data_IF_165157334701
#
_entry.id   IF_165157334701
#
_cell.length_a   1.000
_cell.length_b   1.000
_cell.length_c   1.000
_cell.angle_alpha   90.00
_cell.angle_beta   90.00
_cell.angle_gamma   90.00
#
_symmetry.space_group_name_H-M   'P 1'
#
loop_
_entity.id
_entity.type
_entity.pdbx_description
1 polymer ?
#
# COMPACT_ATOMS: atom_id res chain seq x y z
N UNK A 1 18.77 -65.53 -37.47
CA UNK A 1 17.38 -65.27 -36.76
C UNK A 1 17.59 -63.76 -36.24
N UNK A 2 17.02 -62.70 -37.41
CA UNK A 2 17.43 -61.28 -36.71
C UNK A 2 16.24 -60.92 -35.83
N UNK A 3 15.95 -60.85 -34.48
CA UNK A 3 14.33 -60.23 -33.85
C UNK A 3 14.88 -58.62 -34.47
N UNK A 4 13.82 -58.55 -34.46
CA UNK A 4 13.16 -57.04 -34.56
C UNK A 4 12.05 -56.51 -33.53
N UNK A 5 13.05 -55.14 -32.49
CA UNK A 5 12.84 -54.52 -31.69
C UNK A 5 11.85 -53.72 -31.96
N UNK A 6 9.96 -53.20 -32.07
CA UNK A 6 9.75 -52.21 -32.09
C UNK A 6 9.62 -51.24 -31.25
N UNK A 7 10.45 -50.08 -31.76
CA UNK A 7 10.42 -48.62 -30.87
C UNK A 7 9.21 -48.28 -30.98
N UNK A 8 8.56 -48.32 -29.56
CA UNK A 8 7.60 -47.59 -28.84
C UNK A 8 7.83 -45.94 -28.89
N UNK A 9 7.34 -45.37 -29.77
CA UNK A 9 7.41 -43.50 -30.01
C UNK A 9 6.45 -43.29 -28.27
N UNK A 10 7.45 -43.32 -27.17
CA UNK A 10 6.31 -42.20 -26.29
C UNK A 10 6.15 -40.70 -27.09
N UNK A 11 4.87 -40.64 -27.13
CA UNK A 11 4.22 -39.16 -27.17
C UNK A 11 4.17 -38.35 -25.92
N UNK A 12 5.45 -37.56 -25.53
CA UNK A 12 5.12 -36.83 -24.04
C UNK A 12 4.40 -35.39 -24.36
N UNK A 13 2.68 -35.80 -24.29
CA UNK A 13 1.94 -34.41 -23.92
C UNK A 13 2.76 -33.46 -22.84
N UNK A 14 3.53 -32.40 -23.03
CA UNK A 14 3.53 -31.19 -22.39
C UNK A 14 2.10 -30.62 -22.33
N UNK A 15 1.20 -30.38 -21.49
CA UNK A 15 0.35 -29.89 -21.33
C UNK A 15 1.03 -28.30 -20.64
N UNK A 16 1.16 -27.56 -21.48
CA UNK A 16 1.40 -26.22 -20.88
C UNK A 16 0.46 -25.68 -20.30
N UNK A 17 0.57 -25.52 -19.12
CA UNK A 17 -0.51 -24.56 -18.02
C UNK A 17 -0.55 -23.70 -18.38
N UNK A 18 -1.48 -22.62 -19.68
CA UNK A 18 -1.67 -20.93 -19.48
C UNK A 18 -2.16 -20.89 -17.91
N UNK A 19 -1.18 -20.32 -17.08
CA UNK A 19 -1.48 -19.31 -15.85
C UNK A 19 -2.07 -18.10 -16.42
N UNK A 20 -3.54 -17.94 -16.56
CA UNK A 20 -3.98 -16.68 -16.89
C UNK A 20 -3.95 -16.14 -15.67
N UNK A 21 -3.00 -14.94 -15.62
CA UNK A 21 -2.62 -13.85 -14.84
C UNK A 21 -3.97 -13.28 -14.83
N UNK A 22 -4.87 -13.67 -13.64
CA UNK A 22 -6.34 -12.69 -12.82
C UNK A 22 -5.76 -11.36 -13.28
N UNK A 23 -6.79 -9.94 -13.88
CA UNK A 23 -6.22 -8.64 -13.71
C UNK A 23 -6.51 -8.19 -12.47
N UNK A 24 -5.91 -7.27 -11.50
CA UNK A 24 -5.92 -6.90 -10.39
C UNK A 24 -7.33 -6.20 -10.06
N UNK A 25 -8.49 -6.10 -11.11
CA UNK A 25 -9.44 -5.41 -11.49
C UNK A 25 -10.77 -6.25 -10.66
N UNK A 26 -10.34 -8.04 -10.72
CA UNK A 26 -11.13 -8.93 -10.13
C UNK A 26 -10.77 -9.07 -8.69
N UNK A 27 -10.18 -8.29 -8.11
CA UNK A 27 -9.88 -8.63 -6.39
C UNK A 27 -11.26 -7.66 -5.99
N UNK A 28 -12.07 -6.60 -6.76
CA UNK A 28 -13.34 -6.16 -6.32
C UNK A 28 -14.50 -6.14 -7.01
N UNK A 29 -15.25 -7.09 -6.52
CA UNK A 29 -16.34 -7.41 -7.12
C UNK A 29 -17.38 -5.65 -8.01
N UNK A 30 -17.14 -4.82 -7.41
CA UNK A 30 -17.61 -3.38 -7.64
C UNK A 30 -16.62 -2.46 -7.67
N UNK A 31 -16.77 -1.19 -8.67
CA UNK A 31 -16.07 -0.26 -8.05
C UNK A 31 -16.43 0.52 -6.54
N UNK A 32 -17.26 0.19 -5.86
CA UNK A 32 -17.63 1.34 -4.70
C UNK A 32 -17.28 0.23 -3.72
N UNK A 33 -16.98 -1.26 -4.04
CA UNK A 33 -16.33 -1.94 -2.99
C UNK A 33 -14.40 -1.33 -2.67
N UNK A 34 -14.16 -1.17 -3.79
CA UNK A 34 -12.59 -0.79 -4.35
C UNK A 34 -12.63 0.84 -3.33
N UNK A 35 -13.73 1.69 -3.66
CA UNK A 35 -13.31 2.82 -2.98
C UNK A 35 -13.57 2.75 -1.42
N UNK A 36 -14.72 1.27 -0.54
CA UNK A 36 -14.51 1.13 0.54
C UNK A 36 -13.39 0.98 1.23
N UNK A 37 -12.87 -0.29 0.36
CA UNK A 37 -11.28 -0.68 1.31
C UNK A 37 -10.44 0.50 0.86
N UNK A 38 -10.47 1.03 0.34
CA UNK A 38 -9.36 1.94 0.11
C UNK A 38 -9.43 3.50 0.92
N UNK A 39 -10.45 3.53 1.73
CA UNK A 39 -10.96 4.72 2.57
C UNK A 39 -10.88 3.81 4.06
N UNK A 40 -10.80 2.85 3.80
CA UNK A 40 -10.77 1.95 5.05
C UNK A 40 -9.56 2.06 5.23
N UNK A 41 -8.76 1.32 4.70
CA UNK A 41 -6.95 1.37 5.07
C UNK A 41 -6.48 2.57 5.26
N UNK A 42 -6.65 3.55 4.46
CA UNK A 42 -6.30 4.84 4.68
C UNK A 42 -6.87 5.40 6.22
N UNK A 43 -8.07 4.74 6.44
CA UNK A 43 -8.27 5.50 7.68
C UNK A 43 -7.51 4.61 9.05
N UNK A 44 -7.28 3.55 8.72
CA UNK A 44 -6.55 2.54 9.74
C UNK A 44 -5.23 3.39 9.56
N UNK A 45 -3.84 3.18 8.58
CA UNK A 45 -3.01 4.22 8.26
C UNK A 45 -3.17 5.32 9.01
N UNK A 46 -3.45 6.60 9.32
CA UNK A 46 -3.76 7.46 9.43
C UNK A 46 -4.28 7.98 10.90
N UNK A 47 -4.94 6.99 11.24
CA UNK A 47 -5.07 6.65 12.88
C UNK A 47 -4.09 5.91 13.47
N UNK A 48 -3.41 4.96 12.99
CA UNK A 48 -1.73 4.85 13.57
C UNK A 48 -1.06 5.81 13.76
N UNK A 49 -0.89 6.41 12.56
CA UNK A 49 0.12 7.79 12.24
C UNK A 49 0.09 8.35 13.12
N UNK A 50 -1.19 9.21 13.41
CA UNK A 50 -1.30 9.94 14.09
C UNK A 50 -1.45 10.12 15.34
N UNK A 51 -1.79 8.72 16.15
CA UNK A 51 -1.03 8.20 17.41
C UNK A 51 0.31 7.98 17.70
N UNK A 52 1.32 8.05 16.78
CA UNK A 52 2.52 8.37 16.67
C UNK A 52 3.30 9.81 16.85
N UNK A 53 2.17 10.09 15.62
CA UNK A 53 2.67 12.01 15.70
C UNK A 53 1.81 12.79 17.14
N UNK A 54 0.90 12.05 18.11
CA UNK A 54 0.59 12.63 19.22
C UNK A 54 1.40 12.15 20.25
N UNK A 55 2.22 10.82 20.29
CA UNK A 55 3.29 10.90 21.21
C UNK A 55 4.69 11.79 20.84
N UNK A 56 4.85 11.73 19.94
CA UNK A 56 6.17 12.75 19.40
C UNK A 56 5.66 14.11 19.16
N UNK A 57 4.76 14.46 19.64
CA UNK A 57 4.17 16.05 19.77
C UNK A 57 3.93 16.35 21.28
N UNK A 58 4.25 15.46 22.19
CA UNK A 58 3.81 15.47 23.67
C UNK A 58 2.19 15.89 24.00
N UNK A 59 0.97 15.60 22.64
CA UNK A 59 -0.19 15.51 22.49
C UNK A 59 -0.53 14.59 23.86
N UNK A 60 0.08 13.76 24.25
CA UNK A 60 -0.19 12.14 25.48
C UNK A 60 1.38 12.07 25.50
N UNK A 61 1.12 11.74 27.04
CA UNK A 61 2.51 11.05 27.51
C UNK A 61 3.25 10.25 26.23
N UNK A 62 4.52 10.72 26.51
CA UNK A 62 5.14 9.78 25.61
C UNK A 62 5.54 8.31 25.93
N UNK A 63 5.43 7.24 24.89
CA UNK A 63 5.57 5.44 25.61
C UNK A 63 6.39 5.01 24.02
N UNK A 64 7.40 4.76 24.17
CA UNK A 64 7.92 4.22 23.00
C UNK A 64 7.57 2.83 22.26
N UNK A 65 7.21 2.00 23.46
CA UNK A 65 6.59 1.11 23.08
C UNK A 65 4.96 0.93 22.10
N UNK A 66 4.10 1.57 23.01
CA UNK A 66 3.21 2.22 21.66
C UNK A 66 4.19 3.38 20.75
N UNK A 67 4.40 4.06 20.47
CA UNK A 67 4.94 4.54 19.75
C UNK A 67 5.56 3.50 18.65
N UNK A 68 6.27 2.40 18.37
CA UNK A 68 7.00 1.57 17.82
C UNK A 68 5.59 0.50 17.29
N UNK A 69 4.68 0.08 18.15
CA UNK A 69 3.41 -0.41 17.77
C UNK A 69 2.86 0.29 16.58
N UNK A 70 2.44 1.29 16.84
CA UNK A 70 1.56 1.96 16.16
C UNK A 70 2.26 2.60 14.68
N UNK A 71 3.49 2.95 14.51
CA UNK A 71 4.50 2.98 13.42
C UNK A 71 4.38 1.60 12.78
N UNK A 72 4.76 0.75 13.28
CA UNK A 72 4.47 -0.68 12.56
C UNK A 72 3.29 -0.97 11.55
N UNK A 73 2.36 -0.55 12.19
CA UNK A 73 0.59 -0.90 11.94
C UNK A 73 0.70 0.42 10.97
N UNK A 74 1.06 1.49 11.10
CA UNK A 74 1.02 2.22 10.03
C UNK A 74 1.83 1.89 8.38
N UNK A 75 3.01 1.78 8.55
CA UNK A 75 3.72 1.17 8.00
C UNK A 75 3.07 -0.37 7.04
N UNK A 76 2.50 -0.83 7.34
CA UNK A 76 1.75 -1.80 6.57
C UNK A 76 0.90 -1.59 6.10
N UNK A 77 0.14 -0.97 6.76
CA UNK A 77 -1.26 -0.34 6.33
C UNK A 77 -1.11 0.69 4.82
N UNK A 78 0.08 1.30 5.03
CA UNK A 78 0.62 2.41 4.12
C UNK A 78 0.75 1.63 2.40
N UNK A 79 0.73 0.21 2.61
CA UNK A 79 0.43 -0.46 1.22
C UNK A 79 -0.85 -1.16 0.78
N UNK A 80 -1.75 -0.92 1.66
CA UNK A 80 -2.93 -1.25 1.38
C UNK A 80 -3.97 -1.08 0.17
N UNK A 81 -3.95 0.50 0.61
CA UNK A 81 -4.91 1.62 -0.10
C UNK A 81 -5.05 1.37 -1.59
N UNK A 82 -3.65 1.32 -2.36
CA UNK A 82 -3.37 1.48 -3.56
C UNK A 82 -3.89 0.22 -4.65
N UNK A 83 -4.38 -0.85 -3.73
CA UNK A 83 -5.29 -1.80 -4.62
C UNK A 83 -6.75 -1.65 -4.79
N UNK A 84 -7.04 -0.51 -4.23
CA UNK A 84 -8.08 -0.03 -4.28
C UNK A 84 -8.47 0.97 -5.55
N UNK A 85 -7.18 1.45 -6.09
CA UNK A 85 -7.36 2.38 -7.28
C UNK A 85 -7.31 1.85 -8.70
N UNK A 86 -8.71 1.52 -8.81
CA UNK A 86 -9.05 0.26 -10.01
C UNK A 86 -10.04 1.32 -11.20
N UNK A 87 -9.98 1.35 -12.32
CA UNK A 87 -10.94 1.32 -12.95
C UNK A 87 -12.23 1.64 -12.74
N UNK A 88 -12.95 2.15 -12.89
CA UNK A 88 -14.37 2.75 -12.85
C UNK A 88 -14.61 3.66 -11.18
N UNK A 89 -13.47 3.53 -10.41
CA UNK A 89 -13.23 3.69 -9.19
C UNK A 89 -13.11 5.22 -8.78
N UNK A 90 -12.66 6.29 -9.67
CA UNK A 90 -12.92 7.94 -9.86
C UNK A 90 -14.26 8.46 -9.12
N UNK A 91 -14.92 7.40 -9.64
CA UNK A 91 -16.28 8.40 -9.41
C UNK A 91 -17.08 7.79 -8.21
N UNK A 92 -18.23 7.91 -7.35
CA UNK A 92 -18.83 7.94 -6.51
C UNK A 92 -18.18 8.53 -5.08
N UNK A 93 -18.57 7.92 -4.23
CA UNK A 93 -18.35 8.66 -2.07
C UNK A 93 -16.60 8.11 -2.35
N UNK A 94 -15.91 9.34 -3.31
CA UNK A 94 -14.87 9.26 -3.13
C UNK A 94 -13.95 10.68 -3.37
N UNK A 95 -12.78 10.90 -2.30
CA UNK A 95 -12.36 11.87 -2.29
C UNK A 95 -11.13 12.10 -3.53
N UNK A 96 -10.95 11.30 -4.05
CA UNK A 96 -10.18 10.52 -5.53
C UNK A 96 -10.45 11.89 -5.97
N UNK A 97 -8.88 12.40 -6.71
CA UNK A 97 -9.13 13.54 -7.99
C UNK A 97 -9.30 12.24 -9.44
N UNK A 98 -9.93 12.49 -10.37
CA UNK A 98 -9.33 11.89 -11.62
C UNK A 98 -8.38 11.62 -11.80
N UNK A 99 -7.50 13.02 -12.16
CA UNK A 99 -6.18 12.85 -12.40
C UNK A 99 -5.00 11.27 -11.82
N UNK A 100 -5.17 10.84 -10.83
CA UNK A 100 -5.22 9.50 -10.50
C UNK A 100 -5.07 8.34 -11.15
N UNK A 101 -5.95 8.62 -12.27
CA UNK A 101 -6.00 6.96 -13.41
C UNK A 101 -5.38 8.46 -14.68
N UNK A 102 -5.01 9.53 -14.72
CA UNK A 102 -4.43 10.11 -15.94
C UNK A 102 -2.97 9.92 -15.67
N UNK A 103 -2.26 9.96 -14.53
CA UNK A 103 -1.17 10.18 -14.30
C UNK A 103 -0.80 9.26 -13.19
N UNK A 104 -0.96 7.48 -13.14
CA UNK A 104 -0.96 6.45 -12.18
C UNK A 104 0.12 6.59 -12.22
N UNK A 105 1.30 6.47 -13.15
CA UNK A 105 2.71 6.52 -12.63
C UNK A 105 2.81 7.75 -11.40
N UNK A 106 2.82 9.01 -12.17
CA UNK A 106 3.13 9.72 -10.76
C UNK A 106 2.60 9.64 -9.67
N UNK A 107 1.40 9.11 -9.33
CA UNK A 107 0.79 8.79 -8.19
C UNK A 107 0.81 7.91 -7.58
N UNK A 108 1.43 6.51 -8.25
CA UNK A 108 2.58 5.15 -7.83
C UNK A 108 3.80 5.94 -7.12
N UNK A 109 4.63 7.02 -7.90
CA UNK A 109 5.40 7.68 -7.01
C UNK A 109 5.43 8.27 -6.50
N UNK A 110 4.29 9.17 -6.05
CA UNK A 110 4.01 10.13 -5.07
C UNK A 110 4.10 8.78 -3.71
N UNK A 111 3.37 7.87 -4.17
CA UNK A 111 2.58 6.65 -3.23
C UNK A 111 3.74 6.34 -2.44
N UNK A 112 5.29 6.10 -3.24
CA UNK A 112 6.04 5.34 -2.78
C UNK A 112 6.96 5.66 -2.37
N UNK A 113 7.02 7.71 -2.62
CA UNK A 113 7.83 8.38 -1.34
C UNK A 113 7.38 8.17 -0.02
N UNK A 114 5.90 8.41 -0.06
CA UNK A 114 5.42 8.24 1.06
C UNK A 114 5.56 6.85 2.12
N UNK A 115 5.43 6.07 1.28
CA UNK A 115 5.94 4.30 1.85
C UNK A 115 7.84 4.51 2.62
N UNK A 116 8.24 5.19 1.93
CA UNK A 116 9.52 4.92 2.28
C UNK A 116 9.76 5.96 3.01
N UNK A 117 9.34 7.17 3.56
CA UNK A 117 9.20 7.73 5.12
C UNK A 117 8.07 6.94 6.05
N UNK A 118 7.69 6.32 5.52
CA UNK A 118 7.29 4.87 6.97
C UNK A 118 7.74 4.30 7.52
N UNK A 119 8.62 3.74 6.27
CA UNK A 119 9.33 2.90 6.68
C UNK A 119 10.68 3.32 7.76
N UNK A 120 11.29 4.59 7.26
CA UNK A 120 12.19 5.42 8.42
C UNK A 120 10.92 5.57 9.61
N UNK A 121 10.16 6.52 9.56
CA UNK A 121 9.59 6.24 10.91
C UNK A 121 8.96 5.08 11.46
N UNK A 122 9.24 3.51 11.12
CA UNK A 122 8.96 2.61 11.78
C UNK A 122 10.45 2.17 12.35
N UNK A 123 11.53 2.91 12.04
CA UNK A 123 13.06 2.48 12.33
C UNK A 123 13.31 3.42 13.51
N UNK A 124 12.97 4.74 13.24
CA UNK A 124 12.74 5.78 13.68
C UNK A 124 12.19 5.30 15.52
N UNK A 125 10.69 4.59 15.11
CA UNK A 125 9.78 4.71 16.20
C UNK A 125 10.45 3.19 17.64
N UNK A 126 11.11 1.98 16.82
CA UNK A 126 12.21 1.25 16.93
C UNK A 126 13.03 1.86 17.96
N UNK A 127 13.74 2.65 17.58
CA UNK A 127 14.88 3.09 18.40
C UNK A 127 14.40 3.81 19.73
N UNK A 128 13.24 3.89 20.05
CA UNK A 128 12.94 4.51 20.48
C UNK A 128 13.25 6.23 21.43
N UNK A 129 14.31 6.70 20.32
CA UNK A 129 14.54 8.08 20.28
C UNK A 129 13.55 9.04 19.81
N UNK A 130 12.90 9.97 20.89
CA UNK A 130 11.69 10.96 20.90
C UNK A 130 12.32 11.81 20.03
N UNK A 131 13.62 12.50 19.68
CA UNK A 131 13.94 13.15 18.46
C UNK A 131 13.70 13.19 16.80
N UNK A 132 14.51 11.46 16.87
CA UNK A 132 14.01 10.60 15.67
C UNK A 132 13.03 10.44 15.46
N UNK A 133 11.83 10.37 16.08
CA UNK A 133 10.45 9.88 15.87
C UNK A 133 10.32 11.18 15.84
N UNK A 134 10.19 12.64 16.05
CA UNK A 134 9.59 14.15 15.60
C UNK A 134 10.39 13.91 14.55
N UNK A 135 11.53 14.30 13.63
CA UNK A 135 11.67 14.23 12.82
C UNK A 135 11.05 13.48 11.36
N UNK A 136 10.92 11.98 11.78
CA UNK A 136 10.28 11.03 11.02
C UNK A 136 8.86 11.73 10.86
N UNK A 137 8.04 12.05 11.81
CA UNK A 137 7.04 12.09 11.90
C UNK A 137 6.56 13.49 11.10
N UNK A 138 7.49 14.58 11.12
CA UNK A 138 7.37 15.82 10.07
C UNK A 138 8.19 15.11 8.77
N UNK A 139 8.39 14.31 8.34
CA UNK A 139 8.67 14.44 6.75
C UNK A 139 7.98 13.50 6.14
N UNK A 140 7.34 12.34 6.66
CA UNK A 140 6.07 11.65 6.84
C UNK A 140 5.08 12.32 6.33
N UNK A 141 4.54 13.40 7.62
CA UNK A 141 3.64 14.25 7.22
C UNK A 141 3.58 15.14 5.92
N UNK A 142 4.90 15.80 5.92
CA UNK A 142 5.22 16.40 4.41
C UNK A 142 5.40 15.63 3.10
N UNK A 143 5.24 14.39 3.19
CA UNK A 143 5.02 13.51 1.93
C UNK A 143 3.33 13.01 2.16
N UNK A 144 2.61 12.74 2.83
CA UNK A 144 1.03 13.07 2.76
C UNK A 144 0.65 13.99 2.46
N UNK A 145 1.07 15.30 2.71
CA UNK A 145 0.32 16.70 2.37
C UNK A 145 0.65 16.41 0.69
N UNK A 146 1.77 16.27 0.56
CA UNK A 146 2.33 16.53 -1.05
C UNK A 146 1.41 15.40 -1.84
N UNK A 147 0.93 14.00 -1.54
CA UNK A 147 0.16 13.51 -2.29
C UNK A 147 -1.07 13.97 -2.08
N UNK A 148 -1.24 14.62 -0.87
CA UNK A 148 -2.92 15.08 -1.01
C UNK A 148 -3.43 16.11 -2.08
N UNK A 149 -2.46 17.17 -1.43
CA UNK A 149 -2.39 18.07 -2.92
C UNK A 149 -2.41 18.21 -4.20
N UNK A 150 -1.97 17.33 -4.33
CA UNK A 150 -1.77 16.83 -5.94
C UNK A 150 -3.19 15.61 -6.21
N UNK A 151 -4.06 14.71 -5.73
CA UNK A 151 -4.50 13.87 -5.67
C UNK A 151 -5.71 13.52 -5.16
N UNK A 152 -5.87 14.54 -3.77
CA UNK A 152 -7.65 14.13 -3.08
C UNK A 152 -8.13 15.77 -3.16
N UNK A 153 -9.42 15.61 -3.66
CA UNK A 153 -9.99 16.89 -3.22
C UNK A 153 -10.58 17.37 -1.48
N UNK A 154 -10.82 18.43 -1.39
CA UNK A 154 -11.33 19.06 0.03
C UNK A 154 -12.34 18.77 0.60
#
# INVERSE_FOLDING_TARGET
MKRLIPSFWMLALTLAGFATALPAAAQFAKPEDAIKYRKAAFTVMGTHFGRVAALANGKIPFDAKAAADNAEIATIASRLPYAGFVEGSDRGETKAKPEIWTEMDKFKGAASKMQDEMVKLNVAAKSGNLDSIKAAVGDTGKACKACHDNYRKE
#
